data_IF_253653452721
#
_entry.id   IF_253653452721
#
_cell.length_a   1.000
_cell.length_b   1.000
_cell.length_c   1.000
_cell.angle_alpha   90.00
_cell.angle_beta   90.00
_cell.angle_gamma   90.00
#
_symmetry.space_group_name_H-M   'P 1'
#
loop_
_entity.id
_entity.type
_entity.pdbx_description
1 polymer ?
#
# COMPACT_ATOMS: atom_id res chain seq x y z
N UNK A 1 -9.91 -2.74 11.14
CA UNK A 1 -8.92 -3.29 10.56
C UNK A 1 -7.70 -2.57 10.77
N UNK A 2 -7.54 -0.93 10.71
CA UNK A 2 -6.01 -0.65 10.98
C UNK A 2 -5.22 -0.56 12.33
N UNK A 3 -6.04 -0.73 13.21
CA UNK A 3 -5.81 -1.34 14.80
C UNK A 3 -5.00 -2.54 14.78
N UNK A 4 -5.77 -3.69 14.29
CA UNK A 4 -5.47 -4.95 14.22
C UNK A 4 -3.56 -4.64 13.41
N UNK A 5 -3.76 -3.60 12.47
CA UNK A 5 -2.54 -3.94 11.59
C UNK A 5 -1.10 -3.20 12.07
N UNK A 6 -1.58 -2.25 13.22
CA UNK A 6 -0.70 -1.51 13.95
C UNK A 6 -0.08 -2.45 15.07
N UNK A 7 -1.15 -3.43 16.05
CA UNK A 7 -0.87 -4.43 16.65
C UNK A 7 0.30 -5.46 16.51
N UNK A 8 -0.05 -5.35 14.99
CA UNK A 8 1.32 -6.55 14.45
C UNK A 8 2.24 -6.20 14.00
N UNK A 9 2.66 -4.79 13.63
CA UNK A 9 3.94 -4.20 13.10
C UNK A 9 4.59 -4.28 14.53
N UNK A 10 4.40 -4.43 15.70
CA UNK A 10 5.30 -4.74 16.88
C UNK A 10 5.77 -5.72 16.53
N UNK A 11 5.36 -6.78 15.81
CA UNK A 11 6.57 -8.22 15.93
C UNK A 11 7.03 -8.13 14.52
N UNK A 12 6.69 -7.71 13.37
CA UNK A 12 6.98 -7.96 12.34
C UNK A 12 6.24 -7.29 10.89
N UNK A 13 7.16 -6.61 9.81
CA UNK A 13 6.74 -5.95 8.98
C UNK A 13 5.01 -6.25 8.42
N UNK A 14 4.30 -5.31 8.15
CA UNK A 14 3.22 -5.97 7.70
C UNK A 14 3.05 -5.65 6.33
N UNK A 15 2.31 -6.79 5.64
CA UNK A 15 2.04 -5.59 4.20
C UNK A 15 0.40 -5.53 4.24
N UNK A 16 -0.50 -5.24 3.95
CA UNK A 16 -1.70 -4.89 3.88
C UNK A 16 -2.61 -4.96 2.36
N UNK A 17 -3.41 -5.97 2.04
CA UNK A 17 -3.85 -5.71 0.83
C UNK A 17 -5.21 -5.34 0.81
N UNK A 18 -5.67 -4.63 0.17
CA UNK A 18 -7.39 -4.18 -0.04
C UNK A 18 -8.02 -3.41 -1.29
N UNK A 19 -9.34 -3.42 -1.37
CA UNK A 19 -9.88 -2.69 -2.83
C UNK A 19 -11.07 -1.73 -2.16
N UNK A 20 -11.31 -1.99 -1.20
CA UNK A 20 -12.37 -0.71 -0.25
C UNK A 20 -12.00 0.59 0.35
N UNK A 21 -12.70 1.62 -0.10
CA UNK A 21 -12.44 2.66 0.73
C UNK A 21 -12.12 2.48 2.08
N UNK A 22 -12.96 1.48 2.97
CA UNK A 22 -12.79 0.76 4.78
C UNK A 22 -11.40 0.15 5.09
N UNK A 23 -10.78 0.04 3.74
CA UNK A 23 -9.38 -0.27 4.06
C UNK A 23 -8.34 0.68 4.01
N UNK A 24 -8.49 1.89 3.40
CA UNK A 24 -7.42 2.90 3.61
C UNK A 24 -6.95 3.28 4.88
N UNK A 25 -7.55 3.11 5.83
CA UNK A 25 -6.80 3.11 6.98
C UNK A 25 -6.05 2.04 7.22
N UNK A 26 -6.23 0.77 7.42
CA UNK A 26 -5.33 -0.41 7.14
C UNK A 26 -4.39 0.02 6.41
N UNK A 27 -4.19 0.15 5.24
CA UNK A 27 -3.37 0.27 3.95
C UNK A 27 -2.20 1.38 4.49
N UNK A 28 -2.82 2.44 5.23
CA UNK A 28 -1.43 3.71 5.16
C UNK A 28 -1.33 3.22 6.39
N UNK A 29 -1.55 2.22 7.70
CA UNK A 29 -1.19 1.98 8.85
C UNK A 29 0.06 0.83 8.67
N UNK A 30 0.18 0.04 7.38
CA UNK A 30 0.86 -0.77 7.16
C UNK A 30 2.18 -0.48 7.04
N UNK A 31 3.24 -1.24 7.04
CA UNK A 31 4.38 -0.76 6.71
C UNK A 31 4.29 -0.96 4.76
N UNK A 32 3.91 -1.77 4.21
CA UNK A 32 3.63 -1.83 3.08
C UNK A 32 2.00 -1.59 2.43
N UNK A 33 1.08 -0.81 1.96
CA UNK A 33 0.52 -0.51 1.59
C UNK A 33 0.11 -0.91 0.48
N UNK A 34 -1.20 -2.01 -0.03
CA UNK A 34 -1.25 -2.49 -1.55
C UNK A 34 -2.54 -2.06 -1.77
N UNK A 35 -3.01 -0.89 -2.16
CA UNK A 35 -4.56 -1.25 -3.03
C UNK A 35 -4.53 -2.00 -3.99
N UNK A 36 -5.53 -2.84 -4.32
CA UNK A 36 -5.95 -3.80 -5.41
C UNK A 36 -6.96 -2.90 -6.10
N UNK A 37 -7.15 -3.12 -7.48
CA UNK A 37 -7.78 -2.79 -8.36
C UNK A 37 -7.38 -1.74 -9.11
N UNK A 38 -8.31 -0.97 -9.98
CA UNK A 38 -8.09 -0.20 -11.05
C UNK A 38 -7.72 1.24 -10.52
N UNK A 39 -7.08 2.43 -11.23
CA UNK A 39 -7.00 3.54 -10.84
C UNK A 39 -8.15 4.28 -10.53
N UNK A 40 -8.97 4.06 -10.94
CA UNK A 40 -10.45 4.92 -11.05
C UNK A 40 -11.55 3.92 -10.18
N UNK A 41 -10.83 2.70 -8.88
CA UNK A 41 -11.28 2.45 -8.15
C UNK A 41 -11.86 3.61 -6.90
N UNK A 42 -12.65 3.38 -5.91
CA UNK A 42 -13.65 4.05 -5.25
C UNK A 42 -12.18 4.32 -3.86
N UNK A 43 -11.04 2.61 -3.82
CA UNK A 43 -10.01 3.49 -2.81
C UNK A 43 -9.40 4.33 -3.18
N UNK A 44 -8.60 4.07 -4.45
CA UNK A 44 -7.88 4.47 -5.74
C UNK A 44 -8.33 6.20 -5.58
N UNK A 45 -9.15 6.59 -5.53
CA UNK A 45 -10.11 7.84 -5.85
C UNK A 45 -10.17 8.69 -4.84
N UNK A 46 -10.13 7.77 -3.44
CA UNK A 46 -10.96 8.65 -2.16
C UNK A 46 -9.31 8.76 -1.63
N UNK A 47 -8.20 7.73 -2.01
CA UNK A 47 -6.93 8.11 -1.46
C UNK A 47 -6.36 9.21 -2.26
N UNK A 48 -6.20 9.45 -3.53
CA UNK A 48 -5.88 10.50 -4.18
C UNK A 48 -6.41 11.72 -4.17
N UNK A 49 -7.90 11.85 -3.50
CA UNK A 49 -8.59 13.14 -3.15
C UNK A 49 -7.69 13.66 -1.40
N UNK A 50 -7.50 12.97 -1.00
CA UNK A 50 -6.92 12.70 0.15
C UNK A 50 -5.08 13.08 0.37
N UNK A 51 -4.78 13.19 -0.90
CA UNK A 51 -3.26 13.46 -1.16
C UNK A 51 -2.42 12.08 -1.23
N UNK A 52 -2.83 11.30 -1.28
CA UNK A 52 -1.94 10.02 -0.93
C UNK A 52 -1.58 9.55 -2.76
N UNK A 53 -0.63 9.21 -2.52
CA UNK A 53 0.59 9.07 -3.92
C UNK A 53 -0.31 7.45 -4.17
N UNK A 54 -0.04 7.16 -5.32
CA UNK A 54 -0.25 5.70 -5.70
C UNK A 54 0.58 5.64 -6.64
N UNK A 55 1.64 4.18 -6.87
CA UNK A 55 2.82 3.87 -7.64
C UNK A 55 2.11 2.32 -7.97
N UNK A 56 1.89 1.86 -9.21
CA UNK A 56 1.99 0.99 -9.44
C UNK A 56 3.39 -0.26 -9.77
N UNK A 57 2.73 -1.14 -9.00
CA UNK A 57 3.62 -2.11 -8.41
C UNK A 57 4.65 -2.50 -10.06
N UNK A 58 4.40 -2.75 -11.04
CA UNK A 58 4.50 -2.36 -12.49
C UNK A 58 5.23 -1.96 -12.35
N UNK A 59 5.25 -0.52 -12.15
CA UNK A 59 6.31 0.60 -12.43
C UNK A 59 7.61 0.30 -11.45
N UNK A 60 7.34 -0.10 -10.27
CA UNK A 60 8.50 0.20 -9.08
C UNK A 60 8.92 -0.90 -9.34
N UNK A 61 10.80 -0.44 -9.03
CA UNK A 61 11.83 -1.02 -9.42
C UNK A 61 11.70 -2.03 -8.44
N UNK A 62 11.27 -1.90 -7.15
CA UNK A 62 11.42 -2.52 -6.09
C UNK A 62 10.83 -3.64 -5.86
N UNK A 63 11.07 -4.99 -5.68
CA UNK A 63 10.50 -6.03 -6.14
C UNK A 63 10.74 -6.77 -4.26
N UNK A 64 11.01 -6.23 -3.95
CA UNK A 64 10.96 -7.02 -2.03
C UNK A 64 10.49 -5.94 -0.88
N UNK A 65 9.78 -6.96 -0.19
CA UNK A 65 8.82 -6.01 0.65
C UNK A 65 9.68 -5.04 1.78
N UNK A 66 10.58 -4.99 2.11
CA UNK A 66 11.98 -4.16 2.32
C UNK A 66 12.00 -3.17 1.63
N UNK A 67 12.47 -2.96 0.97
CA UNK A 67 12.07 -1.63 -0.03
C UNK A 67 11.35 -1.31 -0.48
N UNK A 68 9.84 -1.94 -0.38
CA UNK A 68 8.63 -0.96 -0.36
C UNK A 68 8.34 -0.23 0.74
N UNK A 69 8.35 -1.03 1.97
CA UNK A 69 8.75 -0.69 2.77
C UNK A 69 9.42 0.78 3.71
N UNK A 70 10.86 0.63 3.12
CA UNK A 70 11.81 1.46 2.93
C UNK A 70 11.13 2.78 2.61
N UNK A 71 10.77 2.53 1.05
CA UNK A 71 10.06 4.03 0.15
C UNK A 71 9.08 4.31 0.67
N UNK A 72 7.45 3.43 1.37
CA UNK A 72 6.61 3.83 2.19
C UNK A 72 7.00 4.62 3.21
N UNK A 73 8.29 4.39 4.01
CA UNK A 73 8.52 5.03 5.42
C UNK A 73 9.55 6.35 4.99
N UNK A 74 9.69 6.30 3.80
CA UNK A 74 10.97 7.63 2.99
C UNK A 74 9.42 8.76 2.78
N UNK A 75 8.34 8.13 2.09
CA UNK A 75 7.46 9.06 1.63
C UNK A 75 6.47 9.71 3.00
N UNK A 76 6.04 9.10 4.12
CA UNK A 76 6.08 9.14 4.91
C UNK A 76 6.17 10.50 5.92
N UNK A 77 7.83 10.26 5.87
CA UNK A 77 8.18 11.01 6.42
C UNK A 77 8.34 12.60 5.50
N UNK A 78 8.14 12.45 4.54
CA UNK A 78 8.41 13.39 3.84
C UNK A 78 6.57 14.00 3.82
N UNK A 79 5.72 13.82 4.44
CA UNK A 79 4.47 13.97 4.66
C UNK A 79 3.83 13.85 3.01
N UNK A 80 4.30 13.18 2.41
CA UNK A 80 3.80 12.62 1.29
C UNK A 80 3.22 10.69 1.11
N UNK A 81 2.08 11.10 1.83
CA UNK A 81 2.36 9.16 2.25
C UNK A 81 1.90 8.55 0.46
N UNK A 82 2.10 7.43 0.84
CA UNK A 82 2.22 6.13 -0.45
C UNK A 82 1.95 5.21 -0.19
N UNK A 83 0.48 4.57 -1.07
CA UNK A 83 0.37 3.37 -1.36
C UNK A 83 0.44 2.84 -2.62
N UNK A 84 0.96 1.37 -2.65
CA UNK A 84 1.22 0.89 -4.37
C UNK A 84 0.32 -0.10 -4.70
N UNK A 85 -0.14 -0.26 -5.97
CA UNK A 85 -1.24 -0.31 -6.97
C UNK A 85 -1.06 -1.82 -7.32
N UNK A 86 -2.13 -2.80 -7.30
CA UNK A 86 -1.91 -3.89 -8.02
C UNK A 86 -3.30 -3.89 -8.84
N UNK A 87 -3.08 -3.91 -10.35
CA UNK A 87 -3.82 -3.65 -10.90
C UNK A 87 -4.55 -5.13 -10.98
N UNK A 88 -3.89 -6.23 -10.81
CA UNK A 88 -4.44 -8.22 -10.65
C UNK A 88 -3.74 -8.74 -10.38
N UNK A 89 -4.00 -9.87 -10.07
CA UNK A 89 -3.64 -11.06 -9.26
C UNK A 89 -2.15 -11.26 -9.99
N UNK A 90 -1.99 -11.16 -10.98
CA UNK A 90 -0.74 -11.44 -11.87
C UNK A 90 0.20 -10.64 -11.20
N UNK A 91 0.13 -9.35 -11.39
CA UNK A 91 1.11 -8.56 -11.00
C UNK A 91 1.23 -8.72 -9.25
N UNK A 92 0.57 -8.59 -8.62
CA UNK A 92 0.73 -8.93 -6.98
C UNK A 92 1.46 -10.25 -6.95
N UNK A 93 1.07 -11.37 -7.70
CA UNK A 93 1.97 -12.90 -7.56
C UNK A 93 3.55 -12.73 -7.86
N UNK A 94 3.84 -11.75 -8.41
CA UNK A 94 5.00 -11.77 -8.85
C UNK A 94 6.00 -11.15 -7.72
N UNK A 95 5.36 -10.15 -6.81
CA UNK A 95 5.56 -9.71 -5.79
C UNK A 95 5.39 -10.41 -4.64
N UNK A 96 4.68 -11.22 -4.32
CA UNK A 96 4.57 -12.20 -3.04
C UNK A 96 5.33 -13.65 -3.35
N UNK A 97 6.18 -13.68 -3.93
CA UNK A 97 7.14 -14.54 -4.45
C UNK A 97 8.12 -14.81 -3.67
#
# INVERSE_FOLDING_TARGET
KAQRVTTLQDSASIVYIGDGVNDLLALLAADVGIVFGSPNASASRVARHFGVRLVDLADEKALSVAALAAHAATAKAENAPLLFRAPSWHILGLFLR
#
